data_IF_492323284724
#
_entry.id   IF_492323284724
#
_cell.length_a   1.000
_cell.length_b   1.000
_cell.length_c   1.000
_cell.angle_alpha   90.00
_cell.angle_beta   90.00
_cell.angle_gamma   90.00
#
_symmetry.space_group_name_H-M   'P 1'
#
loop_
_entity.id
_entity.type
_entity.pdbx_description
1 polymer ?
#
# COMPACT_ATOMS: atom_id res chain seq x y z
N UNK A 1 24.80 59.15 2.25
CA UNK A 1 24.11 59.43 2.92
C UNK A 1 22.60 58.93 2.31
N UNK A 2 22.00 57.63 2.55
CA UNK A 2 21.37 56.83 3.43
C UNK A 2 21.77 55.82 3.40
N UNK A 3 22.42 55.26 4.52
CA UNK A 3 22.16 53.98 5.17
C UNK A 3 20.70 53.26 5.31
N UNK A 4 19.69 52.96 4.36
CA UNK A 4 17.88 52.33 4.88
C UNK A 4 17.75 51.72 3.35
N UNK A 5 18.55 50.42 3.20
CA UNK A 5 17.95 49.39 2.38
C UNK A 5 18.48 48.15 2.82
N UNK A 6 19.06 47.81 4.08
CA UNK A 6 19.46 46.46 4.55
C UNK A 6 18.50 46.09 5.54
N UNK A 7 17.66 46.99 6.12
CA UNK A 7 16.45 46.17 7.10
C UNK A 7 15.06 45.38 6.34
N UNK A 8 15.16 45.54 5.66
CA UNK A 8 13.53 44.94 4.48
C UNK A 8 14.20 43.41 4.29
N UNK A 9 15.05 42.96 4.57
CA UNK A 9 15.63 41.90 4.05
C UNK A 9 15.33 40.73 4.61
N UNK A 10 15.01 40.76 6.52
CA UNK A 10 15.49 40.69 6.97
C UNK A 10 14.01 39.69 7.58
N UNK A 11 12.64 40.68 7.39
CA UNK A 11 11.59 40.75 8.14
C UNK A 11 10.93 39.49 7.06
N UNK A 12 11.08 39.00 6.04
CA UNK A 12 10.33 38.00 5.00
C UNK A 12 10.92 36.91 5.03
N UNK A 13 11.99 36.57 6.02
CA UNK A 13 12.61 34.90 6.21
C UNK A 13 11.63 34.19 7.28
N UNK A 14 11.04 34.64 7.89
CA UNK A 14 10.47 34.10 9.28
C UNK A 14 9.13 33.52 9.44
N UNK A 15 8.41 33.21 8.38
CA UNK A 15 6.81 32.97 7.96
C UNK A 15 6.67 31.82 7.34
N UNK A 16 8.09 31.34 6.87
CA UNK A 16 8.38 29.89 6.15
C UNK A 16 8.11 28.57 6.71
N UNK A 17 8.24 28.42 8.18
CA UNK A 17 8.08 27.37 9.22
C UNK A 17 6.34 27.12 9.37
N UNK A 18 5.28 27.22 8.99
CA UNK A 18 4.47 26.42 9.62
C UNK A 18 4.73 25.09 9.50
N UNK A 19 4.89 24.13 10.07
CA UNK A 19 4.83 22.74 9.96
C UNK A 19 3.59 22.04 9.29
N UNK A 20 4.25 22.15 8.03
CA UNK A 20 3.23 21.09 7.03
C UNK A 20 3.48 19.44 8.03
N UNK A 21 2.39 19.85 9.12
CA UNK A 21 1.98 18.33 9.59
C UNK A 21 0.29 17.91 8.83
N UNK A 22 1.57 17.15 7.52
CA UNK A 22 0.43 16.78 6.77
C UNK A 22 -0.77 15.45 8.07
N UNK A 23 -1.38 16.20 7.90
CA UNK A 23 -2.48 15.53 8.38
C UNK A 23 -2.99 14.26 7.72
N UNK A 24 -2.42 13.63 7.63
CA UNK A 24 -2.98 11.92 7.06
C UNK A 24 -3.85 12.58 5.74
N UNK A 25 -2.84 12.33 4.35
CA UNK A 25 -3.53 11.68 3.26
C UNK A 25 -3.57 10.72 2.95
N UNK A 26 -5.02 10.24 3.87
CA UNK A 26 -5.57 8.74 3.23
C UNK A 26 -5.45 8.66 2.06
N UNK A 27 -5.00 7.48 1.33
CA UNK A 27 -4.64 7.14 -0.23
C UNK A 27 -6.50 6.61 -0.62
N UNK A 28 -7.09 7.17 -1.74
CA UNK A 28 -8.61 6.85 -1.98
C UNK A 28 -8.91 5.87 -2.06
N UNK A 29 -9.91 5.21 -1.70
CA UNK A 29 -10.13 3.48 -2.48
C UNK A 29 -10.20 3.48 -4.00
N UNK A 30 -10.57 4.25 -4.33
CA UNK A 30 -10.01 3.89 -6.15
C UNK A 30 -8.97 4.22 -7.07
N UNK A 31 -7.65 4.27 -6.17
CA UNK A 31 -6.28 4.28 -6.10
C UNK A 31 -5.61 3.06 -5.58
N UNK A 32 -6.20 2.42 -5.16
CA UNK A 32 -6.01 0.91 -4.36
C UNK A 32 -5.42 0.17 -5.76
N UNK A 33 -6.11 -0.13 -6.89
CA UNK A 33 -5.89 -0.90 -8.36
C UNK A 33 -4.61 -0.35 -8.46
N UNK A 34 -4.04 0.80 -8.66
CA UNK A 34 -2.85 1.28 -9.12
C UNK A 34 -1.67 0.83 -7.96
N UNK A 35 -1.79 0.00 -6.95
CA UNK A 35 -0.74 -0.25 -6.24
C UNK A 35 -0.72 -1.66 -5.90
N UNK A 36 -1.25 -2.35 -6.86
CA UNK A 36 -1.24 -3.99 -7.26
C UNK A 36 -0.69 -4.08 -8.89
N UNK A 37 0.12 -5.37 -8.20
CA UNK A 37 0.87 -5.73 -9.68
C UNK A 37 -0.39 -5.75 -10.49
N UNK A 38 0.20 -6.00 -11.87
CA UNK A 38 -0.47 -6.38 -13.33
C UNK A 38 0.81 -6.76 -14.29
N UNK A 39 -0.03 -7.48 -15.26
CA UNK A 39 0.85 -8.16 -15.99
C UNK A 39 1.87 -7.32 -16.78
N UNK A 40 1.92 -5.76 -16.88
CA UNK A 40 2.73 -5.31 -17.00
C UNK A 40 4.22 -5.17 -16.69
N UNK A 41 3.98 -5.46 -15.25
CA UNK A 41 4.38 -5.62 -14.27
C UNK A 41 5.73 -6.41 -14.06
N UNK A 42 4.87 -7.73 -14.43
CA UNK A 42 5.62 -9.16 -14.59
C UNK A 42 6.65 -9.46 -16.41
N UNK A 43 6.95 -10.49 -15.40
CA UNK A 43 7.71 -11.10 -16.81
C UNK A 43 6.53 -11.66 -18.09
N UNK A 44 6.69 -11.46 -19.17
CA UNK A 44 5.87 -12.06 -20.39
C UNK A 44 5.34 -13.68 -19.67
N UNK A 45 4.91 -13.97 -20.04
CA UNK A 45 3.80 -15.39 -19.83
C UNK A 45 3.38 -15.49 -18.79
N UNK A 46 2.25 -14.32 -18.05
CA UNK A 46 1.51 -14.37 -16.79
C UNK A 46 0.37 -13.67 -17.16
N UNK A 47 -0.83 -13.89 -17.09
CA UNK A 47 -2.51 -13.28 -16.95
C UNK A 47 -2.83 -13.53 -16.00
N UNK A 48 -3.68 -12.01 -15.78
CA UNK A 48 -4.88 -12.03 -14.66
C UNK A 48 -5.70 -12.84 -14.61
N UNK A 49 -6.28 -14.06 -13.75
CA UNK A 49 -7.53 -14.49 -13.48
C UNK A 49 -8.36 -13.97 -12.55
N UNK A 50 -8.07 -13.03 -11.94
CA UNK A 50 -8.85 -11.76 -11.02
C UNK A 50 -8.16 -10.53 -10.53
N UNK A 51 -8.60 -9.44 -10.44
CA UNK A 51 -8.59 -8.32 -10.42
C UNK A 51 -9.76 -7.99 -9.77
N UNK A 52 -9.89 -7.07 -8.46
CA UNK A 52 -10.57 -6.13 -7.84
C UNK A 52 -10.84 -5.89 -6.54
N UNK A 53 -11.70 -5.08 -6.20
CA UNK A 53 -11.55 -4.95 -4.45
C UNK A 53 -12.04 -6.41 -3.72
N UNK A 54 -10.81 -6.26 -2.98
CA UNK A 54 -10.42 -7.61 -1.57
C UNK A 54 -11.66 -7.23 -0.62
N UNK A 55 -12.87 -8.12 -1.03
CA UNK A 55 -13.95 -8.12 0.03
C UNK A 55 -13.62 -9.66 0.80
N UNK A 56 -13.36 -10.60 0.80
CA UNK A 56 -12.51 -11.42 1.34
C UNK A 56 -11.15 -11.62 1.48
N UNK A 57 -10.83 -12.34 2.45
CA UNK A 57 -9.18 -12.38 2.76
C UNK A 57 -8.63 -13.76 2.60
N UNK A 58 -9.53 -14.21 1.79
CA UNK A 58 -8.92 -15.93 1.64
C UNK A 58 -7.44 -16.35 1.49
N UNK A 59 -6.84 -17.37 1.35
CA UNK A 59 -5.93 -18.13 1.90
C UNK A 59 -4.85 -18.14 2.34
N UNK A 60 -4.53 -16.93 3.39
CA UNK A 60 -3.51 -16.34 4.33
C UNK A 60 -3.78 -17.14 5.68
N UNK A 61 -4.22 -17.85 5.98
CA UNK A 61 -4.67 -18.57 7.42
C UNK A 61 -5.29 -17.71 8.15
N UNK A 62 -5.61 -18.05 9.36
CA UNK A 62 -6.26 -17.56 10.62
C UNK A 62 -6.20 -15.83 10.72
N UNK A 63 -4.79 -15.96 10.70
CA UNK A 63 -4.37 -13.97 11.35
C UNK A 63 -5.64 -13.54 10.26
N UNK A 64 -5.87 -13.76 8.69
CA UNK A 64 -6.43 -12.48 7.53
C UNK A 64 -7.80 -13.45 7.84
N UNK A 65 -8.10 -14.21 8.90
CA UNK A 65 -9.75 -14.63 8.71
C UNK A 65 -10.84 -13.63 8.62
N UNK A 66 -10.64 -12.61 9.56
CA UNK A 66 -11.31 -11.51 9.85
C UNK A 66 -11.10 -10.34 8.79
N UNK A 67 -11.70 -9.75 8.08
CA UNK A 67 -11.79 -8.87 7.65
C UNK A 67 -11.85 -7.65 7.78
N UNK A 68 -12.41 -7.74 9.30
CA UNK A 68 -12.34 -6.26 9.72
C UNK A 68 -11.29 -5.55 11.02
N UNK A 69 -10.07 -6.69 10.92
CA UNK A 69 -9.17 -6.22 12.19
C UNK A 69 -8.36 -5.21 12.01
N UNK A 70 -7.88 -4.78 12.87
CA UNK A 70 -7.05 -3.47 12.71
C UNK A 70 -7.17 -2.51 12.62
N UNK A 71 -8.84 -1.94 12.07
CA UNK A 71 -9.33 -0.87 11.43
C UNK A 71 -9.14 -0.96 9.89
N UNK A 72 -9.30 -2.63 9.02
CA UNK A 72 -9.15 -2.58 7.95
C UNK A 72 -10.66 -2.06 7.03
N UNK A 73 -9.86 -1.04 6.05
CA UNK A 73 -11.80 -0.69 6.12
C UNK A 73 -11.64 -0.97 4.18
N UNK A 74 -10.99 -2.23 3.61
CA UNK A 74 -10.97 -2.83 2.54
C UNK A 74 -9.49 -2.80 1.89
N UNK A 75 -9.40 -3.40 0.77
CA UNK A 75 -8.47 -3.37 -0.34
C UNK A 75 -8.67 -3.75 -2.03
N UNK A 76 -7.30 -3.64 -2.34
CA UNK A 76 -7.84 -4.37 -3.89
C UNK A 76 -6.56 -5.68 -3.93
N UNK A 77 -7.01 -6.47 -4.53
CA UNK A 77 -6.27 -7.72 -4.90
C UNK A 77 -6.13 -8.21 -6.65
N UNK A 78 -4.99 -8.34 -6.91
CA UNK A 78 -4.85 -8.90 -8.34
C UNK A 78 -4.13 -10.26 -8.06
N UNK A 79 -4.62 -10.80 -8.85
CA UNK A 79 -4.40 -12.86 -8.91
C UNK A 79 -3.53 -12.93 -10.36
N UNK A 80 -2.37 -12.99 -10.69
CA UNK A 80 -1.92 -13.69 -11.91
C UNK A 80 -1.31 -15.13 -11.96
N UNK A 81 -1.61 -15.75 -13.26
CA UNK A 81 -1.08 -17.08 -13.32
C UNK A 81 -0.24 -17.26 -14.26
N UNK A 82 0.54 -18.12 -14.72
CA UNK A 82 1.09 -18.69 -15.64
C UNK A 82 -0.02 -18.72 -16.77
N UNK A 83 0.37 -18.02 -17.89
CA UNK A 83 -0.49 -18.50 -19.12
C UNK A 83 -0.62 -19.64 -19.76
N UNK A 84 0.99 -20.18 -20.01
CA UNK A 84 1.23 -21.34 -20.00
C UNK A 84 1.54 -22.27 -19.32
N UNK A 85 0.25 -23.29 -18.70
CA UNK A 85 -0.07 -23.94 -17.49
C UNK A 85 0.87 -25.22 -17.25
N UNK A 86 1.93 -25.69 -18.62
CA UNK A 86 2.75 -26.49 -19.04
C UNK A 86 4.57 -26.42 -17.99
N UNK A 87 4.35 -24.88 -18.11
CA UNK A 87 5.57 -24.17 -17.38
C UNK A 87 5.52 -24.20 -16.07
N UNK A 88 5.84 -25.30 -15.04
CA UNK A 88 5.61 -25.71 -14.08
C UNK A 88 7.33 -25.11 -12.60
N UNK A 89 8.63 -24.21 -13.61
CA UNK A 89 9.37 -23.57 -12.93
C UNK A 89 8.89 -22.17 -12.51
N UNK A 90 9.51 -21.89 -11.34
CA UNK A 90 9.68 -20.97 -10.49
C UNK A 90 7.59 -20.53 -10.20
N UNK A 91 7.28 -19.09 -10.07
CA UNK A 91 6.17 -18.87 -9.38
C UNK A 91 4.87 -19.27 -10.15
N UNK A 92 3.92 -20.17 -10.13
CA UNK A 92 2.78 -20.43 -11.03
C UNK A 92 1.98 -19.30 -10.36
N UNK A 93 1.57 -18.55 -9.20
CA UNK A 93 0.28 -17.75 -8.98
C UNK A 93 0.99 -16.40 -8.20
N UNK A 94 1.45 -15.67 -8.85
CA UNK A 94 1.04 -14.11 -8.26
C UNK A 94 0.27 -13.68 -7.56
N UNK A 95 0.09 -13.36 -6.25
CA UNK A 95 -0.88 -12.62 -5.62
C UNK A 95 -0.34 -11.40 -5.48
N UNK A 96 -0.87 -10.35 -5.13
CA UNK A 96 -0.88 -8.89 -4.82
C UNK A 96 -1.50 -8.14 -4.28
N UNK A 97 -1.80 -7.56 -3.35
CA UNK A 97 -2.69 -7.05 -2.49
C UNK A 97 -1.78 -5.79 -2.10
N UNK A 98 -3.17 -4.57 -2.35
CA UNK A 98 -2.52 -3.76 -1.47
C UNK A 98 -4.51 -3.11 -0.28
N UNK A 99 -3.81 -3.52 0.83
CA UNK A 99 -5.15 -2.97 2.07
C UNK A 99 -4.91 -1.60 2.56
N UNK A 100 -6.04 -1.21 2.34
CA UNK A 100 -6.46 0.72 3.42
C UNK A 100 -6.68 0.05 4.64
N UNK A 101 -6.08 0.94 5.44
CA UNK A 101 -6.25 1.11 7.18
C UNK A 101 -6.45 2.24 7.70
N UNK A 102 -7.73 2.12 8.44
CA UNK A 102 -8.00 3.58 9.23
C UNK A 102 -6.41 4.48 9.52
N UNK A 103 -5.63 4.13 9.16
CA UNK A 103 -4.74 4.27 10.28
C UNK A 103 -3.65 3.71 10.36
N UNK A 104 -2.24 4.35 10.26
CA UNK A 104 -1.04 3.41 10.68
C UNK A 104 -0.72 2.31 11.61
N UNK A 105 -1.73 2.87 12.33
CA UNK A 105 -1.43 1.51 13.94
C UNK A 105 -2.04 0.49 13.31
N UNK A 106 -2.91 0.17 12.89
CA UNK A 106 -4.01 -0.84 12.27
C UNK A 106 -2.96 -1.35 11.34
N UNK A 107 -2.27 -0.98 10.42
CA UNK A 107 -1.45 -1.22 9.36
C UNK A 107 -0.01 -1.75 9.56
N UNK A 108 0.38 -1.21 11.05
CA UNK A 108 2.04 -1.61 11.80
C UNK A 108 0.86 -3.34 12.64
N UNK A 109 0.11 -3.28 12.97
CA UNK A 109 -0.59 -4.35 13.56
C UNK A 109 -0.45 -5.21 12.53
N UNK A 110 -1.32 -5.05 11.27
CA UNK A 110 -1.50 -6.30 10.16
C UNK A 110 0.20 -6.84 10.39
N UNK A 111 1.01 -6.21 9.60
CA UNK A 111 2.14 -6.44 9.76
C UNK A 111 3.12 -7.47 10.71
N UNK A 112 2.39 -7.12 11.79
CA UNK A 112 3.30 -7.60 13.16
C UNK A 112 2.35 -9.05 13.08
N UNK A 113 1.46 -9.13 12.67
CA UNK A 113 0.81 -10.62 12.98
C UNK A 113 1.14 -11.38 12.06
N UNK A 114 1.78 -11.25 10.35
CA UNK A 114 2.51 -11.84 9.61
C UNK A 114 3.63 -12.19 10.01
N UNK A 115 4.30 -11.55 10.88
CA UNK A 115 5.86 -11.47 11.51
C UNK A 115 5.45 -12.98 12.55
N UNK A 116 4.51 -13.42 12.95
CA UNK A 116 4.38 -14.02 14.16
C UNK A 116 3.52 -15.32 13.65
N UNK A 117 3.26 -14.74 12.65
CA UNK A 117 3.21 -16.13 11.58
C UNK A 117 3.86 -16.99 10.79
N UNK A 118 4.70 -16.35 9.95
CA UNK A 118 5.89 -16.63 9.53
C UNK A 118 7.16 -17.18 10.20
N UNK A 119 7.03 -16.54 11.25
CA UNK A 119 8.01 -17.14 12.57
C UNK A 119 8.11 -18.88 13.05
N UNK A 120 6.37 -19.45 12.56
CA UNK A 120 5.72 -20.52 13.30
C UNK A 120 5.58 -21.70 12.16
N UNK A 121 6.07 -21.02 10.99
CA UNK A 121 5.81 -22.18 9.96
C UNK A 121 7.52 -22.60 9.73
#
# INVERSE_FOLDING_TARGET
MPRALAGIALAIASTLIVAGCDSSTTIPPDRLSKLVLTEKDLPSGFASFYSGAQVRLDNQGTVRSDASRYGREGGWITRLHRSDQSVTAGPLVVESRADLFKDIGGATSDLAAYRVLFSRT
#
